data_IF_856168061380
#
_entry.id   IF_856168061380
#
_cell.length_a   1.000
_cell.length_b   1.000
_cell.length_c   1.000
_cell.angle_alpha   90.00
_cell.angle_beta   90.00
_cell.angle_gamma   90.00
#
_symmetry.space_group_name_H-M   'P 1'
#
loop_
_entity.id
_entity.type
_entity.pdbx_description
1 polymer ?
#
# COMPACT_ATOMS: atom_id res chain seq x y z
N UNK A 1 -15.40 -30.39 21.56
CA UNK A 1 -14.99 -28.89 20.73
C UNK A 1 -13.96 -29.27 20.64
N UNK A 2 -13.35 -29.10 19.15
CA UNK A 2 -11.84 -29.06 18.79
C UNK A 2 -11.52 -27.40 19.14
N UNK A 3 -10.37 -27.32 19.19
CA UNK A 3 -9.87 -26.10 19.29
C UNK A 3 -9.08 -25.50 18.29
N UNK A 4 -10.06 -25.03 17.06
CA UNK A 4 -8.69 -24.18 15.85
C UNK A 4 -7.86 -23.47 16.29
N UNK A 5 -6.53 -24.60 16.12
CA UNK A 5 -5.73 -23.48 16.46
C UNK A 5 -6.00 -21.66 15.84
N UNK A 6 -5.49 -20.97 16.02
CA UNK A 6 -5.98 -19.54 15.45
C UNK A 6 -4.10 -19.25 14.60
N UNK A 7 -4.32 -19.52 13.24
CA UNK A 7 -2.71 -19.95 12.27
C UNK A 7 -2.62 -18.47 12.66
N UNK A 8 -1.97 -18.08 13.79
CA UNK A 8 -1.30 -17.14 13.60
C UNK A 8 0.06 -16.73 12.11
N UNK A 9 -1.00 -16.08 11.77
CA UNK A 9 -0.56 -15.44 10.34
C UNK A 9 0.83 -14.69 10.62
N UNK A 10 2.17 -15.81 10.00
CA UNK A 10 3.18 -14.91 10.26
C UNK A 10 3.47 -13.90 9.20
N UNK A 11 3.70 -12.82 9.75
CA UNK A 11 3.64 -11.16 9.45
C UNK A 11 4.46 -11.19 8.04
N UNK A 12 4.81 -11.97 6.89
CA UNK A 12 5.40 -11.98 6.15
C UNK A 12 5.46 -11.79 5.01
N UNK A 13 4.05 -11.74 4.49
CA UNK A 13 3.55 -11.78 3.08
C UNK A 13 2.48 -11.17 3.03
N UNK A 14 2.62 -9.82 3.80
CA UNK A 14 1.14 -9.04 3.31
C UNK A 14 1.49 -8.01 2.45
N UNK A 15 2.32 -8.33 1.41
CA UNK A 15 2.62 -7.44 0.17
C UNK A 15 1.61 -8.58 -1.12
N UNK A 16 1.42 -10.25 -0.94
CA UNK A 16 0.57 -10.72 -1.71
C UNK A 16 -0.73 -10.88 -1.53
N UNK A 17 -1.15 -10.15 -2.60
CA UNK A 17 -2.86 -9.90 -2.60
C UNK A 17 -3.06 -11.73 -3.55
N UNK A 18 -4.35 -12.11 -3.00
CA UNK A 18 -4.99 -13.35 -3.39
C UNK A 18 -5.36 -13.15 -4.69
N UNK A 19 -5.57 -14.03 -4.75
CA UNK A 19 -6.76 -14.77 -6.64
C UNK A 19 -7.56 -13.79 -6.43
N UNK A 20 -8.42 -13.08 -5.84
CA UNK A 20 -9.03 -12.16 -5.85
C UNK A 20 -8.90 -10.64 -6.15
N UNK A 21 -7.81 -10.64 -5.52
CA UNK A 21 -7.16 -8.84 -5.84
C UNK A 21 -7.11 -8.51 -4.00
N UNK A 22 -7.36 -9.60 -3.34
CA UNK A 22 -7.91 -8.80 -1.77
C UNK A 22 -6.19 -8.84 -1.70
N UNK A 23 -5.91 -7.44 -0.41
CA UNK A 23 -4.62 -8.19 0.10
C UNK A 23 -5.46 -7.40 1.48
N UNK A 24 -4.65 -7.93 2.64
CA UNK A 24 -4.74 -7.81 4.04
C UNK A 24 -3.20 -7.41 4.60
N UNK A 25 -3.68 -5.68 4.51
CA UNK A 25 -2.01 -4.90 4.85
C UNK A 25 -2.28 -4.88 6.03
N UNK A 26 -0.70 -3.98 6.93
CA UNK A 26 -1.10 -4.31 8.47
C UNK A 26 -1.49 -2.58 8.59
N UNK A 27 -2.77 -1.97 9.51
CA UNK A 27 -3.19 -0.87 9.87
C UNK A 27 -1.97 0.09 10.01
N UNK A 28 -1.03 0.24 10.23
CA UNK A 28 0.03 1.13 9.97
C UNK A 28 0.13 1.89 8.71
N UNK A 29 -0.05 0.95 7.58
CA UNK A 29 0.39 0.91 6.01
C UNK A 29 -0.84 1.43 5.56
N UNK A 30 -2.28 1.56 5.91
CA UNK A 30 -3.31 1.45 5.51
C UNK A 30 -3.53 2.67 4.75
N UNK A 31 -3.62 4.00 5.51
CA UNK A 31 -3.32 5.41 4.85
C UNK A 31 -2.22 5.63 3.02
N UNK A 32 -1.39 5.17 3.62
CA UNK A 32 -0.36 5.27 2.91
C UNK A 32 -0.46 4.24 1.60
N UNK A 33 -1.16 3.21 1.29
CA UNK A 33 -1.72 2.53 1.01
C UNK A 33 -3.00 2.75 0.14
N UNK A 34 -3.82 3.18 0.79
CA UNK A 34 -5.08 4.19 -0.14
C UNK A 34 -4.75 5.31 -0.70
N UNK A 35 -3.56 5.76 -0.74
CA UNK A 35 -3.38 7.32 -1.17
C UNK A 35 -2.29 7.12 -2.45
N UNK A 36 -1.37 6.03 -1.94
CA UNK A 36 -0.42 5.51 -3.87
C UNK A 36 -1.78 4.80 -4.64
N UNK A 37 -2.31 3.82 -3.93
CA UNK A 37 -3.25 3.61 -5.10
C UNK A 37 -4.31 4.66 -5.68
N UNK A 38 -4.62 5.29 -5.12
CA UNK A 38 -4.83 6.58 -5.81
C UNK A 38 -4.29 7.21 -6.78
N UNK A 39 -3.10 7.48 -6.76
CA UNK A 39 -2.05 7.78 -8.01
C UNK A 39 -1.94 6.98 -8.97
N UNK A 40 -2.39 5.59 -8.57
CA UNK A 40 -1.85 4.38 -9.68
C UNK A 40 -3.07 4.30 -10.54
N UNK A 41 -4.58 5.05 -10.25
CA UNK A 41 -5.87 5.20 -10.68
C UNK A 41 -5.59 6.01 -11.82
N UNK A 42 -4.90 7.38 -11.50
CA UNK A 42 -4.46 8.65 -12.44
C UNK A 42 -3.42 8.21 -13.46
N UNK A 43 -2.44 7.49 -13.28
CA UNK A 43 -1.59 7.39 -14.10
C UNK A 43 -1.88 7.46 -15.66
N UNK A 44 -3.09 6.65 -15.62
CA UNK A 44 -3.86 6.17 -17.07
C UNK A 44 -3.44 7.09 -18.35
N UNK A 45 -3.51 8.20 -17.97
CA UNK A 45 -3.54 9.15 -18.84
C UNK A 45 -2.41 9.52 -19.70
N UNK A 46 -1.24 9.86 -19.45
CA UNK A 46 -0.24 10.32 -20.33
C UNK A 46 1.28 10.19 -19.88
N UNK A 47 2.58 10.35 -20.80
CA UNK A 47 3.73 10.28 -20.07
C UNK A 47 3.91 10.94 -19.13
N UNK A 48 3.72 11.98 -18.99
CA UNK A 48 3.87 13.39 -18.30
C UNK A 48 2.84 12.94 -16.79
N UNK A 49 2.00 12.49 -17.18
CA UNK A 49 1.16 12.13 -15.49
C UNK A 49 1.79 11.17 -15.04
N UNK A 50 2.34 9.89 -15.52
CA UNK A 50 3.07 8.93 -14.92
C UNK A 50 4.25 9.26 -14.35
N UNK A 51 5.19 9.96 -14.80
CA UNK A 51 6.26 10.91 -14.20
C UNK A 51 5.39 11.56 -13.00
N UNK A 52 4.79 12.10 -12.85
CA UNK A 52 4.16 12.98 -11.56
C UNK A 52 3.42 11.80 -10.59
N UNK A 53 2.82 11.03 -10.76
CA UNK A 53 1.97 10.34 -10.07
C UNK A 53 3.46 9.11 -9.23
N UNK A 54 4.27 8.69 -10.01
CA UNK A 54 5.52 8.77 -9.49
C UNK A 54 6.16 9.48 -8.83
N UNK A 55 6.42 10.76 -8.86
CA UNK A 55 7.28 11.69 -7.90
C UNK A 55 6.46 11.59 -6.23
N UNK A 56 4.70 11.57 -6.77
CA UNK A 56 3.85 12.03 -5.59
C UNK A 56 4.04 10.66 -4.87
N UNK A 57 4.04 9.44 -5.35
CA UNK A 57 4.34 8.30 -4.69
C UNK A 57 5.72 8.38 -3.57
N UNK A 58 6.23 8.96 -4.67
CA UNK A 58 7.90 8.86 -3.59
C UNK A 58 7.64 9.93 -2.23
N UNK A 59 7.26 11.17 -2.67
CA UNK A 59 6.55 12.25 -1.58
C UNK A 59 5.76 11.63 -0.49
N UNK A 60 4.83 10.31 -0.87
CA UNK A 60 4.00 9.71 -0.07
C UNK A 60 4.52 9.06 1.10
N UNK A 61 5.78 8.49 0.33
CA UNK A 61 6.77 7.82 1.30
C UNK A 61 7.53 8.09 2.11
N UNK A 62 8.30 9.06 1.79
CA UNK A 62 8.98 10.08 2.34
C UNK A 62 8.19 10.53 3.41
N UNK A 63 7.12 11.31 3.47
CA UNK A 63 6.46 12.03 4.60
C UNK A 63 6.26 11.10 5.33
N UNK A 64 5.70 9.37 4.85
CA UNK A 64 4.93 8.19 6.09
C UNK A 64 6.15 7.86 6.62
N UNK A 65 7.84 7.92 5.88
CA UNK A 65 9.12 7.43 7.22
C UNK A 65 9.64 8.62 7.70
N UNK A 66 9.29 10.12 7.15
CA UNK A 66 9.73 11.48 7.76
C UNK A 66 8.98 12.95 8.06
N UNK A 67 7.93 12.34 8.88
CA UNK A 67 7.16 13.00 9.25
C UNK A 67 7.05 14.28 9.37
N UNK A 68 8.56 14.80 9.84
CA UNK A 68 8.87 16.15 10.19
C UNK A 68 9.46 16.96 8.56
N UNK A 69 9.28 16.50 7.77
CA UNK A 69 9.61 16.92 6.76
C UNK A 69 8.92 17.47 5.51
N UNK A 70 8.62 18.76 5.41
CA UNK A 70 7.89 19.62 5.05
C UNK A 70 7.32 19.50 3.55
#
# INVERSE_FOLDING_TARGET
MGIKKVKKMKSNDWNKADKNGTINIPDEYDKLFNQIGMQMQLVTISGKNKVQATADILRLAEKFFNPDVP
#
